data_IF_933708350160
#
_entry.id   IF_933708350160
#
_cell.length_a   1.000
_cell.length_b   1.000
_cell.length_c   1.000
_cell.angle_alpha   90.00
_cell.angle_beta   90.00
_cell.angle_gamma   90.00
#
_symmetry.space_group_name_H-M   'P 1'
#
loop_
_entity.id
_entity.type
_entity.pdbx_description
1 polymer ?
#
# COMPACT_ATOMS: atom_id res chain seq x y z
N UNK A 1 -10.41 7.88 62.42
CA UNK A 1 -9.20 8.16 61.66
C UNK A 1 -9.18 7.18 60.66
N UNK A 2 -10.18 7.72 59.62
CA UNK A 2 -10.28 7.05 58.12
C UNK A 2 -9.27 6.99 56.84
N UNK A 3 -8.29 5.97 56.90
CA UNK A 3 -7.27 5.85 56.21
C UNK A 3 -8.34 5.56 55.10
N UNK A 4 -8.37 6.66 53.96
CA UNK A 4 -8.91 6.37 52.56
C UNK A 4 -7.98 5.92 51.91
N UNK A 5 -7.88 4.52 51.51
CA UNK A 5 -7.15 4.39 50.35
C UNK A 5 -7.39 4.08 49.10
N UNK A 6 -7.16 5.45 48.52
CA UNK A 6 -7.46 5.34 47.13
C UNK A 6 -6.79 4.71 46.31
N UNK A 7 -7.94 3.99 46.24
CA UNK A 7 -7.60 2.85 44.90
C UNK A 7 -7.31 3.32 43.79
N UNK A 8 -6.07 3.93 43.41
CA UNK A 8 -5.86 3.89 41.83
C UNK A 8 -5.70 2.92 41.07
N UNK A 9 -7.15 2.70 40.33
CA UNK A 9 -7.96 1.74 39.22
C UNK A 9 -7.19 2.55 37.91
N UNK A 10 -5.97 1.80 38.08
CA UNK A 10 -5.30 2.28 36.40
C UNK A 10 -6.44 1.45 35.38
N UNK A 11 -6.81 2.02 34.97
CA UNK A 11 -7.22 1.55 33.82
C UNK A 11 -6.60 1.63 32.83
N UNK A 12 -5.55 -0.02 32.69
CA UNK A 12 -4.85 -0.29 31.58
C UNK A 12 -5.86 -0.17 30.80
N UNK A 13 -6.37 0.67 29.46
CA UNK A 13 -6.43 0.56 28.40
C UNK A 13 -5.48 -0.09 27.50
N UNK A 14 -5.49 -1.28 27.98
CA UNK A 14 -4.71 -1.91 26.25
C UNK A 14 -5.85 -1.36 25.12
N UNK A 15 -4.68 -0.30 24.49
CA UNK A 15 -4.86 -0.29 23.36
C UNK A 15 -4.57 -1.62 22.21
N UNK A 16 -5.49 -1.87 21.88
CA UNK A 16 -5.44 -2.80 20.50
C UNK A 16 -4.78 -2.12 19.57
N UNK A 17 -3.65 -1.51 19.24
CA UNK A 17 -3.16 -1.06 17.66
C UNK A 17 -3.43 -2.42 16.98
N UNK A 18 -4.69 -1.95 16.20
CA UNK A 18 -4.81 -2.95 14.96
C UNK A 18 -4.39 -2.17 14.31
N UNK A 19 -2.86 -2.73 14.04
CA UNK A 19 -2.18 -2.34 12.80
C UNK A 19 -2.56 -2.98 11.75
N UNK A 20 -3.86 -2.16 11.01
CA UNK A 20 -4.19 -2.59 9.61
C UNK A 20 -3.08 -2.94 8.83
N UNK A 21 -2.40 -4.09 9.17
CA UNK A 21 -1.36 -4.15 7.57
C UNK A 21 -2.22 -3.89 6.49
N UNK A 22 -2.21 -2.79 5.59
CA UNK A 22 -3.24 -2.44 4.47
C UNK A 22 -1.88 -2.82 3.72
N UNK A 23 -1.92 -4.14 3.22
CA UNK A 23 -1.05 -4.99 2.37
C UNK A 23 -0.93 -4.19 0.86
N UNK A 24 -1.70 -3.17 0.61
CA UNK A 24 -2.29 -2.68 0.10
C UNK A 24 -1.59 -1.45 -1.15
N UNK A 25 0.03 -1.83 -0.23
CA UNK A 25 1.00 -0.75 -0.74
C UNK A 25 2.05 -1.30 -1.22
N UNK A 26 2.69 -2.28 -1.86
CA UNK A 26 4.05 -2.96 -1.87
C UNK A 26 3.99 -2.69 -3.60
N UNK A 27 3.22 -1.70 -3.99
CA UNK A 27 3.61 -1.05 -5.90
C UNK A 27 3.45 0.14 -5.29
N UNK A 28 4.86 1.05 -5.55
CA UNK A 28 5.75 2.03 -5.09
C UNK A 28 6.09 3.03 -6.98
N UNK A 29 4.93 4.06 -6.32
CA UNK A 29 5.00 5.21 -7.80
C UNK A 29 6.31 5.58 -7.93
N UNK A 30 6.60 5.36 -9.50
CA UNK A 30 7.51 5.93 -9.69
C UNK A 30 8.13 7.59 -9.34
N UNK A 31 8.95 8.20 -9.38
CA UNK A 31 8.56 9.62 -8.96
C UNK A 31 9.40 9.92 -10.56
N UNK A 32 8.65 11.22 -11.16
CA UNK A 32 9.23 12.28 -12.38
C UNK A 32 10.56 12.28 -12.38
N UNK A 33 11.26 12.25 -13.63
CA UNK A 33 12.74 12.64 -13.43
C UNK A 33 12.61 14.26 -13.21
N UNK A 34 13.34 14.12 -12.32
CA UNK A 34 13.75 16.08 -12.28
C UNK A 34 14.31 16.80 -13.26
N UNK A 35 15.24 16.02 -14.17
CA UNK A 35 15.89 16.45 -15.35
C UNK A 35 14.89 17.46 -16.40
N UNK A 36 13.36 16.50 -16.29
CA UNK A 36 12.87 17.59 -17.20
C UNK A 36 12.23 18.61 -17.22
N UNK A 37 12.17 18.82 -16.02
CA UNK A 37 11.99 20.48 -15.92
C UNK A 37 13.41 21.34 -16.33
N UNK A 38 14.38 20.94 -16.06
CA UNK A 38 15.70 21.44 -16.49
C UNK A 38 16.29 21.31 -18.05
N UNK A 39 15.79 20.68 -18.89
CA UNK A 39 15.26 20.94 -20.16
C UNK A 39 15.12 21.94 -20.77
N UNK A 40 14.59 22.70 -20.29
CA UNK A 40 13.38 23.95 -20.63
C UNK A 40 15.15 25.04 -20.26
N UNK A 41 16.00 24.86 -19.60
CA UNK A 41 17.02 26.16 -18.87
C UNK A 41 18.08 25.72 -19.83
N UNK A 42 18.48 24.33 -19.83
CA UNK A 42 19.94 23.56 -20.26
C UNK A 42 19.72 22.66 -21.52
N UNK A 43 19.76 23.78 -22.99
CA UNK A 43 19.55 23.10 -24.01
C UNK A 43 20.81 22.26 -24.47
N UNK A 44 21.92 21.83 -23.47
CA UNK A 44 23.09 21.44 -24.28
C UNK A 44 22.72 19.12 -24.17
N UNK A 45 23.42 18.75 -25.71
CA UNK A 45 22.92 17.69 -25.81
C UNK A 45 23.79 16.63 -24.74
N UNK A 46 24.59 17.06 -24.10
CA UNK A 46 25.07 16.23 -23.19
C UNK A 46 24.00 16.15 -22.11
N UNK A 47 23.22 17.12 -21.01
CA UNK A 47 22.25 17.26 -20.40
C UNK A 47 20.82 16.60 -21.15
N UNK A 48 20.91 16.64 -22.42
CA UNK A 48 19.46 15.88 -23.15
C UNK A 48 19.89 14.58 -22.70
N UNK A 49 20.90 14.06 -23.71
CA UNK A 49 20.79 13.01 -23.27
C UNK A 49 20.96 11.92 -22.15
N UNK A 50 21.59 12.38 -20.59
CA UNK A 50 21.68 12.15 -19.70
C UNK A 50 19.89 11.99 -18.97
N UNK A 51 18.96 13.04 -19.75
CA UNK A 51 17.56 13.17 -19.08
C UNK A 51 17.33 11.79 -19.80
N UNK A 52 17.52 11.71 -21.74
CA UNK A 52 16.89 10.60 -22.10
C UNK A 52 17.14 9.28 -21.61
N UNK A 53 17.88 8.96 -20.57
CA UNK A 53 18.23 7.95 -19.90
C UNK A 53 17.56 7.86 -18.82
N UNK A 54 17.55 8.57 -18.08
CA UNK A 54 16.56 9.51 -16.80
C UNK A 54 15.15 8.66 -17.35
N UNK A 55 14.84 9.41 -18.05
CA UNK A 55 13.05 8.67 -18.89
C UNK A 55 13.25 7.27 -19.05
N UNK A 56 14.00 7.14 -19.31
CA UNK A 56 13.73 5.57 -20.12
C UNK A 56 13.73 4.44 -18.56
N UNK A 57 14.46 4.71 -18.01
CA UNK A 57 14.70 4.26 -16.25
C UNK A 57 12.90 4.53 -15.87
N UNK A 58 12.56 5.57 -15.74
CA UNK A 58 10.99 5.75 -15.32
C UNK A 58 10.23 5.17 -16.24
N UNK A 59 10.01 5.23 -17.21
CA UNK A 59 9.57 4.46 -17.81
C UNK A 59 9.16 2.83 -17.86
N UNK A 60 10.62 2.10 -17.54
CA UNK A 60 10.52 1.16 -16.92
C UNK A 60 9.98 0.85 -15.55
N UNK A 61 10.04 1.56 -14.78
CA UNK A 61 9.26 1.71 -13.09
C UNK A 61 8.40 2.00 -13.30
N UNK A 62 7.59 2.68 -14.66
CA UNK A 62 6.03 2.70 -14.81
C UNK A 62 5.57 1.33 -14.97
N UNK A 63 6.04 1.04 -15.81
CA UNK A 63 5.87 -0.63 -16.47
C UNK A 63 5.72 -1.55 -15.10
N UNK A 64 6.53 -1.42 -14.28
CA UNK A 64 6.95 -2.73 -13.02
C UNK A 64 5.61 -2.03 -11.99
N UNK A 65 5.35 -0.82 -12.08
CA UNK A 65 4.46 -0.13 -11.30
C UNK A 65 2.65 -0.73 -11.55
N UNK A 66 2.55 -0.65 -13.11
CA UNK A 66 1.26 -1.05 -13.59
C UNK A 66 1.13 -2.28 -13.08
N UNK A 67 2.30 -3.19 -13.80
CA UNK A 67 1.81 -4.92 -13.52
C UNK A 67 1.49 -5.16 -11.99
N UNK A 68 1.93 -4.32 -10.95
CA UNK A 68 2.38 -4.23 -9.71
C UNK A 68 1.09 -3.85 -8.80
N UNK A 69 0.32 -3.16 -9.84
CA UNK A 69 -1.06 -2.61 -9.56
C UNK A 69 -2.10 -3.95 -10.19
N UNK A 70 -2.07 -4.65 -11.47
CA UNK A 70 -2.27 -5.50 -11.96
C UNK A 70 -2.83 -6.40 -11.25
N UNK A 71 -1.78 -6.81 -10.64
CA UNK A 71 -1.72 -8.18 -9.75
C UNK A 71 -2.43 -8.02 -8.48
N UNK A 72 -1.78 -7.04 -7.50
CA UNK A 72 -3.09 -6.23 -6.32
C UNK A 72 -4.15 -6.73 -7.07
N UNK A 73 -4.71 -5.73 -7.73
CA UNK A 73 -6.14 -5.83 -8.14
C UNK A 73 -6.73 -7.58 -8.12
N UNK A 74 -6.08 -8.20 -9.34
CA UNK A 74 -6.61 -9.45 -9.14
C UNK A 74 -6.44 -10.55 -7.72
N UNK A 75 -5.54 -10.12 -7.04
CA UNK A 75 -5.04 -11.15 -5.74
C UNK A 75 -6.56 -10.36 -4.92
N UNK A 76 -6.64 -9.17 -4.54
CA UNK A 76 -8.19 -8.77 -3.77
C UNK A 76 -9.29 -9.53 -4.33
N UNK A 77 -9.40 -9.67 -5.93
CA UNK A 77 -10.63 -10.11 -6.55
C UNK A 77 -10.62 -11.32 -6.34
N UNK A 78 -9.98 -12.24 -6.08
CA UNK A 78 -9.21 -13.71 -5.43
C UNK A 78 -10.13 -13.99 -3.85
N UNK A 79 -9.29 -12.68 -3.24
CA UNK A 79 -9.83 -12.96 -1.82
C UNK A 79 -11.11 -12.89 -1.56
N UNK A 80 -12.10 -11.43 -2.49
CA UNK A 80 -13.69 -11.26 -2.59
C UNK A 80 -14.20 -12.52 -2.64
N UNK A 81 -14.05 -13.17 -4.00
CA UNK A 81 -14.78 -14.42 -4.30
C UNK A 81 -14.27 -15.58 -3.30
N UNK A 82 -13.59 -15.75 -2.54
CA UNK A 82 -12.93 -16.36 -1.43
C UNK A 82 -13.97 -16.03 -0.64
N UNK A 83 -14.47 -14.80 -0.12
CA UNK A 83 -15.32 -14.50 1.41
C UNK A 83 -16.87 -14.45 0.95
N UNK A 84 -17.18 -14.67 -0.29
CA UNK A 84 -18.57 -14.48 -1.16
C UNK A 84 -18.69 -15.99 -0.61
N UNK A 85 -17.45 -16.65 -1.25
CA UNK A 85 -17.79 -18.38 -1.49
C UNK A 85 -18.25 -19.54 0.40
N UNK A 86 -17.41 -18.43 1.19
CA UNK A 86 -17.64 -18.90 2.53
C UNK A 86 -18.95 -18.18 3.09
N UNK A 87 -19.08 -16.97 2.98
CA UNK A 87 -20.33 -16.57 3.03
C UNK A 87 -21.56 -17.44 2.69
N UNK A 88 -21.82 -17.84 1.43
CA UNK A 88 -22.83 -18.91 0.51
C UNK A 88 -22.55 -19.92 1.35
N UNK A 89 -21.22 -20.85 1.84
CA UNK A 89 -21.20 -22.17 2.13
C UNK A 89 -22.12 -21.56 4.03
N UNK A 90 -21.83 -20.86 4.75
CA UNK A 90 -22.68 -20.83 5.99
C UNK A 90 -24.00 -20.15 5.58
N UNK A 91 -24.20 -19.22 4.70
CA UNK A 91 -25.61 -19.48 4.54
C UNK A 91 -26.35 -20.54 4.11
N UNK A 92 -25.95 -21.14 3.71
CA UNK A 92 -26.51 -22.73 3.41
C UNK A 92 -26.60 -24.04 4.59
N UNK A 93 -26.02 -23.28 5.59
CA UNK A 93 -25.93 -24.20 6.94
C UNK A 93 -24.60 -25.09 7.04
N UNK A 94 -23.88 -24.96 6.41
CA UNK A 94 -22.62 -25.14 6.36
C UNK A 94 -21.64 -25.06 7.75
N UNK A 95 -21.03 -25.95 8.52
CA UNK A 95 -20.23 -26.02 10.02
C UNK A 95 -18.56 -25.52 9.37
N UNK A 96 -18.41 -26.10 8.57
CA UNK A 96 -17.06 -25.92 8.18
C UNK A 96 -16.62 -25.75 6.24
N UNK A 97 -16.67 -24.38 6.51
CA UNK A 97 -16.21 -23.54 5.43
C UNK A 97 -14.86 -22.97 5.19
#
# INVERSE_FOLDING_TARGET
>A
MFKIISGFLIVLSLQIFITSNSSAFYCSKPSEPSCIDMLGISRDQFSFNMCKISVKSYLSEVESYKNCLINEATSVSTEASSVVDKFNCYARGGNIC
#
